data_IF_037279659104
#
_entry.id   IF_037279659104
#
_cell.length_a   1.000
_cell.length_b   1.000
_cell.length_c   1.000
_cell.angle_alpha   90.00
_cell.angle_beta   90.00
_cell.angle_gamma   90.00
#
_symmetry.space_group_name_H-M   'P 1'
#
loop_
_entity.id
_entity.type
_entity.pdbx_description
1 polymer ?
#
# COMPACT_ATOMS: atom_id res chain seq x y z
N UNK A 1 32.95 48.71 -12.46
CA UNK A 1 32.18 47.96 -10.98
C UNK A 1 30.84 48.18 -11.96
N UNK A 2 31.04 46.54 -11.47
CA UNK A 2 29.59 45.85 -11.75
C UNK A 2 28.31 46.02 -10.99
N UNK A 3 27.60 46.92 -11.78
CA UNK A 3 25.99 46.80 -11.36
C UNK A 3 25.34 46.41 -12.72
N UNK A 4 25.26 44.59 -12.64
CA UNK A 4 24.21 44.32 -13.63
C UNK A 4 22.43 44.64 -13.08
N UNK A 5 22.17 45.39 -13.07
CA UNK A 5 20.32 45.36 -13.67
C UNK A 5 19.56 44.82 -13.54
N UNK A 6 18.88 44.19 -12.46
CA UNK A 6 17.66 43.54 -12.54
C UNK A 6 17.38 43.13 -13.51
N UNK A 7 17.06 41.38 -13.68
CA UNK A 7 16.92 40.55 -14.65
C UNK A 7 15.56 40.19 -14.36
N UNK A 8 14.30 41.29 -14.20
CA UNK A 8 13.12 40.99 -14.71
C UNK A 8 12.63 40.23 -15.76
N UNK A 9 12.28 38.84 -15.32
CA UNK A 9 11.32 38.01 -16.86
C UNK A 9 10.85 36.81 -15.65
N UNK A 10 9.69 37.37 -15.66
CA UNK A 10 8.97 36.53 -15.70
C UNK A 10 7.92 35.84 -16.58
N UNK A 11 8.14 34.87 -17.46
CA UNK A 11 7.58 34.75 -18.90
C UNK A 11 7.08 33.81 -18.92
N UNK A 12 5.20 33.67 -18.38
CA UNK A 12 4.45 33.20 -18.59
C UNK A 12 4.18 31.38 -18.41
N UNK A 13 5.08 30.99 -17.85
CA UNK A 13 5.19 29.50 -17.60
C UNK A 13 5.03 29.33 -15.66
N UNK A 14 3.62 29.05 -15.29
CA UNK A 14 3.29 28.97 -14.00
C UNK A 14 4.56 28.50 -13.37
N UNK A 15 4.55 28.22 -12.07
CA UNK A 15 4.88 27.22 -10.32
C UNK A 15 5.48 26.44 -11.25
N UNK A 16 6.98 25.91 -11.39
CA UNK A 16 7.82 24.99 -11.61
C UNK A 16 8.30 23.85 -10.65
N UNK A 17 8.23 22.50 -10.88
CA UNK A 17 8.71 21.66 -9.67
C UNK A 17 10.29 21.73 -9.04
N UNK A 18 10.31 22.07 -8.21
CA UNK A 18 11.93 22.46 -7.50
C UNK A 18 12.64 20.86 -7.61
N UNK A 19 11.94 19.91 -7.69
CA UNK A 19 12.39 18.33 -7.68
C UNK A 19 12.88 18.12 -9.59
N UNK A 20 12.22 18.57 -10.13
CA UNK A 20 12.54 18.18 -11.90
C UNK A 20 12.57 19.29 -12.68
N UNK A 21 12.18 20.35 -12.33
CA UNK A 21 12.27 21.54 -13.28
C UNK A 21 11.32 21.61 -14.35
N UNK A 22 9.97 20.64 -14.41
CA UNK A 22 9.07 20.92 -15.46
C UNK A 22 7.74 21.76 -14.66
N UNK A 23 7.09 22.30 -15.29
CA UNK A 23 5.50 22.87 -15.29
C UNK A 23 4.85 21.75 -14.60
N UNK A 24 4.50 22.23 -13.02
CA UNK A 24 3.04 21.78 -12.29
C UNK A 24 2.42 20.40 -12.82
N UNK A 25 1.70 21.58 -13.98
CA UNK A 25 0.63 20.76 -14.31
C UNK A 25 0.58 19.59 -15.54
N UNK A 26 2.40 19.33 -16.16
CA UNK A 26 3.09 17.99 -16.57
C UNK A 26 3.71 17.85 -15.87
N UNK A 27 3.94 18.03 -14.15
CA UNK A 27 5.16 17.11 -13.52
C UNK A 27 4.21 15.87 -12.97
N UNK A 28 5.28 14.88 -12.88
CA UNK A 28 4.59 13.27 -12.58
C UNK A 28 5.58 13.05 -11.27
N UNK A 29 6.27 13.91 -10.97
CA UNK A 29 6.57 13.62 -9.37
C UNK A 29 6.19 13.36 -8.67
N UNK A 30 4.92 13.73 -8.04
CA UNK A 30 4.15 13.07 -7.38
C UNK A 30 3.58 11.86 -7.25
N UNK A 31 3.67 11.44 -8.75
CA UNK A 31 3.10 9.69 -9.20
C UNK A 31 3.85 9.11 -8.69
N UNK A 32 5.12 9.11 -8.57
CA UNK A 32 6.51 8.53 -8.01
C UNK A 32 6.14 8.25 -6.50
N UNK A 33 5.74 8.98 -6.06
CA UNK A 33 5.72 9.05 -4.43
C UNK A 33 4.01 8.59 -3.96
N UNK A 34 3.09 7.74 -5.21
CA UNK A 34 2.02 7.91 -4.75
C UNK A 34 2.22 6.15 -5.21
N UNK A 35 2.58 4.85 -4.44
CA UNK A 35 2.64 3.83 -4.57
C UNK A 35 0.84 3.35 -5.74
N UNK A 36 1.30 3.56 -6.77
CA UNK A 36 0.47 3.39 -7.72
C UNK A 36 -0.50 1.99 -7.33
N UNK A 37 -1.55 2.09 -6.66
CA UNK A 37 -2.77 0.64 -6.83
C UNK A 37 -2.99 0.34 -8.05
N UNK A 38 -2.60 -0.34 -9.20
CA UNK A 38 -2.80 -0.94 -10.43
C UNK A 38 -4.37 -1.29 -10.34
N UNK A 39 -5.08 -1.07 -10.79
CA UNK A 39 -6.64 -1.78 -10.80
C UNK A 39 -6.99 -3.24 -10.77
N UNK A 40 -5.71 -3.70 -11.08
CA UNK A 40 -6.00 -5.15 -11.19
C UNK A 40 -5.53 -5.72 -9.56
N UNK A 41 -5.00 -4.62 -8.94
CA UNK A 41 -4.86 -5.10 -7.13
C UNK A 41 -6.57 -5.40 -6.56
N UNK A 42 -7.32 -5.38 -6.96
CA UNK A 42 -8.84 -5.16 -6.02
C UNK A 42 -8.55 -7.00 -5.50
N UNK A 43 -7.92 -7.52 -5.80
CA UNK A 43 -8.21 -8.81 -5.10
C UNK A 43 -6.99 -9.08 -3.88
N UNK A 44 -7.67 -9.35 -3.03
CA UNK A 44 -6.92 -9.60 -1.54
C UNK A 44 -6.25 -11.05 -1.72
N UNK A 45 -4.92 -10.85 -1.23
CA UNK A 45 -3.84 -12.05 -1.80
C UNK A 45 -3.65 -12.94 -0.36
N UNK A 46 -3.72 -13.94 -0.02
CA UNK A 46 -3.30 -14.62 1.43
C UNK A 46 -2.65 -15.68 1.28
N UNK A 47 -1.12 -15.63 1.43
CA UNK A 47 0.11 -16.51 1.58
C UNK A 47 -0.17 -16.96 2.96
N UNK A 48 0.54 -18.26 2.83
CA UNK A 48 1.50 -18.68 4.27
C UNK A 48 2.80 -18.76 4.25
N UNK A 49 3.18 -18.01 4.65
CA UNK A 49 5.13 -17.80 5.03
C UNK A 49 5.28 -19.02 6.41
N UNK A 50 5.74 -19.81 5.79
CA UNK A 50 6.66 -20.87 6.61
C UNK A 50 8.01 -20.84 7.21
N UNK A 51 8.82 -19.99 5.94
CA UNK A 51 10.52 -20.13 5.57
C UNK A 51 11.16 -19.69 6.46
N UNK A 52 11.96 -19.38 7.24
CA UNK A 52 12.91 -18.80 7.82
C UNK A 52 12.39 -18.45 9.29
N UNK A 53 11.26 -18.99 10.05
CA UNK A 53 10.44 -18.62 11.17
C UNK A 53 10.76 -19.33 12.24
N UNK A 54 11.46 -20.52 12.28
CA UNK A 54 11.77 -21.89 13.33
C UNK A 54 11.04 -22.63 13.60
N UNK A 55 9.96 -23.07 12.43
CA UNK A 55 8.34 -23.78 12.90
C UNK A 55 7.13 -22.58 13.31
N UNK A 56 7.37 -21.63 13.11
CA UNK A 56 6.34 -20.73 13.10
C UNK A 56 5.70 -20.11 11.93
N UNK A 57 4.32 -20.22 11.48
CA UNK A 57 3.74 -19.76 10.60
C UNK A 57 3.32 -18.58 10.85
N UNK A 58 3.06 -18.12 9.59
CA UNK A 58 2.86 -16.70 9.63
C UNK A 58 1.46 -16.14 8.10
N UNK A 59 0.56 -15.92 8.65
CA UNK A 59 -0.42 -15.84 7.28
C UNK A 59 -0.41 -14.01 6.95
N UNK A 60 0.17 -14.01 5.55
CA UNK A 60 0.59 -12.52 5.11
C UNK A 60 -0.91 -12.21 4.35
N UNK A 61 -1.53 -10.87 4.12
CA UNK A 61 -2.04 -10.81 2.98
C UNK A 61 -2.17 -9.48 2.72
N UNK A 62 -2.19 -9.69 1.43
CA UNK A 62 -1.91 -8.29 0.53
C UNK A 62 -2.82 -7.54 -0.45
N UNK A 63 -2.78 -6.90 -1.02
CA UNK A 63 -3.74 -6.40 -1.98
C UNK A 63 -5.02 -6.26 -1.72
N UNK A 64 -5.07 -5.58 -0.42
CA UNK A 64 -6.42 -5.10 0.38
C UNK A 64 -6.68 -3.58 0.16
N UNK A 65 -7.94 -3.24 -0.88
CA UNK A 65 -8.40 -1.95 -1.13
C UNK A 65 -8.88 -0.93 -0.45
N UNK A 66 -8.26 0.14 -1.36
CA UNK A 66 -8.36 1.11 0.30
C UNK A 66 -7.15 1.47 0.65
N UNK A 67 -7.58 2.51 1.57
CA UNK A 67 -6.43 2.99 2.53
C UNK A 67 -5.87 2.14 3.26
N UNK A 68 -4.56 2.69 3.91
CA UNK A 68 -4.45 2.36 4.69
C UNK A 68 -4.75 1.96 6.17
N UNK A 69 -6.03 2.39 6.42
CA UNK A 69 -7.07 2.61 7.91
C UNK A 69 -7.76 1.77 7.56
N UNK A 70 -8.53 1.54 6.15
CA UNK A 70 -8.93 0.38 6.08
C UNK A 70 -8.40 -1.07 6.60
N UNK A 71 -7.16 -1.48 6.08
CA UNK A 71 -6.25 -2.37 6.51
C UNK A 71 -6.37 -2.39 7.67
N UNK A 72 -6.43 -1.40 8.40
CA UNK A 72 -6.06 -1.60 10.02
C UNK A 72 -7.17 -2.34 10.75
N UNK A 73 -8.39 -1.55 10.11
CA UNK A 73 -9.62 -2.03 10.64
C UNK A 73 -10.08 -3.28 10.80
N UNK A 74 -9.40 -3.69 9.29
CA UNK A 74 -10.04 -5.06 9.22
C UNK A 74 -8.72 -6.02 9.86
N UNK A 75 -7.95 -5.77 9.91
CA UNK A 75 -6.89 -6.15 10.92
C UNK A 75 -7.33 -6.52 12.38
N UNK A 76 -8.14 -5.43 13.14
CA UNK A 76 -8.47 -5.24 14.13
C UNK A 76 -9.88 -6.71 14.57
N UNK A 77 -10.48 -6.50 13.42
CA UNK A 77 -11.88 -7.23 13.49
C UNK A 77 -11.32 -8.71 12.54
N UNK A 78 -10.13 -8.71 11.90
CA UNK A 78 -9.53 -9.92 11.92
C UNK A 78 -9.04 -10.80 13.35
N UNK A 79 -7.96 -9.89 14.10
CA UNK A 79 -7.36 -9.79 15.78
C UNK A 79 -8.60 -10.54 16.40
N UNK A 80 -9.77 -9.96 16.63
CA UNK A 80 -10.82 -9.94 17.43
C UNK A 80 -11.71 -11.50 16.82
N UNK A 81 -11.50 -11.57 15.71
CA UNK A 81 -12.56 -12.99 15.37
C UNK A 81 -11.29 -14.27 15.04
N UNK A 82 -9.96 -14.12 15.14
CA UNK A 82 -9.43 -15.43 15.11
C UNK A 82 -8.48 -15.22 16.37
N UNK A 83 -8.86 -14.61 17.90
CA UNK A 83 -8.27 -14.57 18.88
C UNK A 83 -6.61 -14.33 18.66
N UNK A 84 -6.03 -14.14 17.61
CA UNK A 84 -4.38 -14.03 17.36
C UNK A 84 -3.76 -12.60 17.15
N UNK A 85 -2.46 -12.68 17.08
CA UNK A 85 -1.87 -11.84 16.91
C UNK A 85 -1.54 -11.28 15.30
N UNK A 86 -1.51 -9.89 15.02
CA UNK A 86 -0.56 -9.34 14.09
C UNK A 86 -0.75 -7.76 13.64
N UNK A 87 -0.06 -7.63 12.85
CA UNK A 87 0.75 -6.40 12.41
C UNK A 87 0.79 -6.07 10.79
N UNK A 88 0.54 -4.84 10.83
CA UNK A 88 0.49 -3.96 9.29
C UNK A 88 2.05 -4.12 9.31
N UNK A 89 2.39 -4.62 8.11
CA UNK A 89 4.01 -4.43 7.86
C UNK A 89 4.07 -4.32 6.20
N UNK A 90 5.18 -3.62 5.71
CA UNK A 90 5.47 -3.58 4.21
C UNK A 90 4.13 -3.73 3.64
N UNK A 91 3.62 -2.58 3.51
CA UNK A 91 2.26 -3.13 2.74
C UNK A 91 1.43 -4.41 2.59
N UNK A 92 1.19 -4.54 4.08
CA UNK A 92 0.54 -6.08 4.37
C UNK A 92 0.03 -6.32 5.98
N UNK A 93 -1.34 -7.10 5.95
CA UNK A 93 -1.28 -7.97 6.96
C UNK A 93 -0.24 -8.95 7.10
N UNK A 94 0.15 -8.86 8.93
CA UNK A 94 0.98 -10.27 9.08
C UNK A 94 0.01 -10.85 9.97
N UNK A 95 -0.52 -12.01 10.25
CA UNK A 95 -1.72 -12.79 10.77
C UNK A 95 -0.60 -13.97 11.59
N UNK A 96 -0.28 -14.28 12.79
CA UNK A 96 -0.05 -15.37 13.69
C UNK A 96 -0.84 -16.62 13.26
N UNK A 97 0.11 -17.61 12.61
CA UNK A 97 -0.39 -19.06 12.39
C UNK A 97 -1.20 -19.11 11.28
N UNK A 98 -1.35 -20.65 10.70
CA UNK A 98 -2.05 -20.96 9.85
C UNK A 98 -3.60 -20.22 9.99
N UNK A 99 -4.25 -19.21 8.86
CA UNK A 99 -5.56 -19.25 9.08
C UNK A 99 -6.28 -18.53 7.14
N UNK A 100 -5.63 -18.84 6.57
CA UNK A 100 -5.39 -18.80 4.86
C UNK A 100 -7.36 -18.62 5.27
N UNK A 101 -7.70 -20.33 5.16
CA UNK A 101 -8.81 -20.50 5.00
C UNK A 101 -9.97 -19.09 5.90
N UNK A 102 -9.60 -19.20 7.18
CA UNK A 102 -11.15 -17.76 7.53
C UNK A 102 -10.73 -16.91 7.36
N UNK A 103 -9.01 -16.76 6.88
CA UNK A 103 -8.89 -15.19 6.53
C UNK A 103 -9.81 -14.73 4.78
N UNK A 104 -9.51 -16.05 4.46
CA UNK A 104 -10.56 -15.93 2.87
C UNK A 104 -12.30 -15.70 2.58
N UNK A 105 -12.21 -16.54 3.93
CA UNK A 105 -13.58 -16.87 4.23
C UNK A 105 -14.24 -14.88 4.38
N UNK A 106 -13.22 -14.68 5.70
CA UNK A 106 -14.16 -13.44 6.07
C UNK A 106 -13.62 -12.08 5.11
N UNK A 107 -12.94 -12.30 3.85
CA UNK A 107 -13.16 -11.38 2.74
C UNK A 107 -14.18 -11.21 2.10
N UNK A 108 -14.00 -12.53 1.93
CA UNK A 108 -15.39 -12.87 0.71
C UNK A 108 -16.71 -12.54 1.62
N UNK A 109 -16.86 -13.09 2.94
CA UNK A 109 -18.23 -12.61 3.57
C UNK A 109 -18.22 -10.96 3.46
N UNK A 110 -17.40 -10.00 3.27
CA UNK A 110 -17.27 -8.70 3.26
C UNK A 110 -17.48 -8.18 1.86
N UNK A 111 -17.63 -8.92 1.20
CA UNK A 111 -17.84 -8.97 -0.66
C UNK A 111 -16.42 -8.69 -1.10
N UNK A 112 -14.98 -8.47 -0.82
CA UNK A 112 -14.27 -8.49 -1.35
C UNK A 112 -13.20 -9.78 -1.92
N UNK A 113 -13.35 -9.86 -2.78
CA UNK A 113 -12.76 -10.68 -4.08
C UNK A 113 -10.93 -11.32 -3.24
N UNK A 114 -11.06 -12.58 -2.48
CA UNK A 114 -9.81 -13.01 -1.96
C UNK A 114 -9.02 -14.38 -2.65
N UNK A 115 -8.09 -14.78 -2.94
CA UNK A 115 -7.31 -15.49 -3.22
C UNK A 115 -5.91 -15.98 -2.70
N UNK A 116 -5.96 -17.49 -2.19
CA UNK A 116 -4.57 -17.71 -1.42
C UNK A 116 -3.81 -17.99 -2.94
N UNK A 117 -2.64 -17.17 -1.94
CA UNK A 117 -1.50 -16.97 -3.24
C UNK A 117 -0.40 -17.83 -2.32
N UNK A 118 0.88 -18.32 -3.52
CA UNK A 118 1.64 -19.32 -2.39
C UNK A 118 1.07 -20.52 -2.76
N UNK A 119 1.82 -21.56 -3.40
CA UNK A 119 1.78 -23.08 -3.22
C UNK A 119 2.44 -23.77 -1.63
#
# INVERSE_FOLDING_TARGET
MSRQNQTVFSTEFGRHCSQCGRPLQKCICDLKNSQAFNPADSIVRVRLEKKGRGGKEVTTVSGIPGTKDDALSHLTKLKKKLGTGGSWKDGSLEIQGNRVELILAYFKENGLPAKKSGG
#
